data_IF_570805501325
#
_entry.id   IF_570805501325
#
_cell.length_a   1.000
_cell.length_b   1.000
_cell.length_c   1.000
_cell.angle_alpha   90.00
_cell.angle_beta   90.00
_cell.angle_gamma   90.00
#
_symmetry.space_group_name_H-M   'P 1'
#
loop_
_entity.id
_entity.type
_entity.pdbx_description
1 polymer ?
#
# COMPACT_ATOMS: atom_id res chain seq x y z
N UNK A 1 6.12 -11.17 12.91
CA UNK A 1 6.29 -9.78 12.41
C UNK A 1 7.94 -9.48 12.62
N UNK A 2 8.72 -8.93 14.05
CA UNK A 2 10.15 -8.32 13.80
C UNK A 2 11.07 -9.22 13.75
N UNK A 3 10.51 -10.42 13.54
CA UNK A 3 11.67 -11.70 13.17
C UNK A 3 11.78 -12.27 11.39
N UNK A 4 10.92 -11.21 10.82
CA UNK A 4 11.15 -11.35 9.46
C UNK A 4 11.73 -10.36 9.08
N UNK A 5 11.55 -8.77 9.89
CA UNK A 5 11.78 -7.96 9.03
C UNK A 5 12.74 -6.74 9.81
N UNK A 6 13.08 -7.32 11.28
CA UNK A 6 14.01 -6.73 11.84
C UNK A 6 13.57 -5.57 12.44
N UNK A 7 14.22 -4.62 13.62
CA UNK A 7 13.68 -3.44 14.08
C UNK A 7 14.14 -2.57 13.16
N UNK A 8 14.59 -2.32 12.32
CA UNK A 8 14.25 -1.24 11.34
C UNK A 8 13.38 -1.14 10.32
N UNK A 9 12.85 -2.39 9.84
CA UNK A 9 11.96 -2.80 9.11
C UNK A 9 10.40 -2.61 9.83
N UNK A 10 10.61 -2.80 11.55
CA UNK A 10 9.37 -2.41 11.88
C UNK A 10 8.82 -0.97 12.25
N UNK A 11 10.21 -0.30 11.99
CA UNK A 11 10.70 1.30 12.27
C UNK A 11 10.00 1.67 11.03
N UNK A 12 10.36 1.32 9.69
CA UNK A 12 9.68 1.54 8.54
C UNK A 12 8.13 1.59 8.66
N UNK A 13 7.88 0.20 8.54
CA UNK A 13 6.43 -0.08 8.84
C UNK A 13 5.47 0.64 9.12
N UNK A 14 6.31 0.64 11.19
CA UNK A 14 5.52 2.10 12.07
C UNK A 14 5.39 3.80 11.27
N UNK A 15 6.32 4.28 11.18
CA UNK A 15 5.97 5.08 10.22
C UNK A 15 5.50 5.47 8.92
N UNK A 16 5.17 4.42 7.96
CA UNK A 16 4.84 4.29 7.07
C UNK A 16 3.34 4.22 7.24
N UNK A 17 2.88 3.60 8.21
CA UNK A 17 1.59 3.39 8.79
C UNK A 17 0.70 4.95 9.34
N UNK A 18 1.42 5.19 10.25
CA UNK A 18 0.65 6.57 10.53
C UNK A 18 1.55 8.22 9.87
N UNK A 19 2.41 7.83 8.73
CA UNK A 19 1.70 8.37 7.75
C UNK A 19 0.54 8.68 6.65
N UNK A 20 0.99 7.15 6.18
CA UNK A 20 -0.66 6.92 5.08
C UNK A 20 -1.56 7.17 5.15
N UNK A 21 -1.62 6.45 6.54
CA UNK A 21 -3.07 7.01 7.43
C UNK A 21 -3.73 8.70 7.59
N UNK A 22 -2.98 9.56 8.37
CA UNK A 22 -2.67 10.79 7.66
C UNK A 22 -3.23 11.44 6.59
N UNK A 23 -2.21 11.11 5.49
CA UNK A 23 -2.54 11.26 3.91
C UNK A 23 -4.08 11.19 3.70
N UNK A 24 -4.60 9.55 3.87
CA UNK A 24 -5.79 9.40 3.59
C UNK A 24 -6.52 10.06 4.26
N UNK A 25 -6.74 10.39 5.95
CA UNK A 25 -7.25 11.47 6.18
C UNK A 25 -7.58 12.45 5.64
N UNK A 26 -6.62 13.37 5.47
CA UNK A 26 -6.26 14.60 4.26
C UNK A 26 -7.63 14.54 2.92
N UNK A 27 -7.28 13.51 2.44
CA UNK A 27 -7.64 13.40 1.60
C UNK A 27 -9.65 12.93 1.46
N UNK A 28 -9.77 12.35 2.44
CA UNK A 28 -10.74 12.15 2.60
C UNK A 28 -11.82 13.40 3.24
N UNK A 29 -11.43 14.28 3.93
CA UNK A 29 -11.55 15.48 4.61
C UNK A 29 -12.07 16.63 3.38
N UNK A 30 -11.26 16.40 2.30
CA UNK A 30 -11.10 17.12 1.20
C UNK A 30 -12.19 16.32 0.24
N UNK A 31 -12.33 15.27 0.03
CA UNK A 31 -13.52 15.12 -0.83
C UNK A 31 -14.88 15.34 -0.23
N UNK A 32 -14.93 14.94 1.07
CA UNK A 32 -15.92 15.06 1.82
C UNK A 32 -16.83 16.52 1.31
N UNK A 33 -16.06 17.55 1.18
CA UNK A 33 -16.14 18.67 1.03
C UNK A 33 -16.67 18.83 -0.74
N UNK A 34 -16.32 17.95 -1.77
CA UNK A 34 -16.83 17.92 -2.70
C UNK A 34 -18.05 17.22 -3.09
N UNK A 35 -18.46 18.19 -4.52
CA UNK A 35 -19.62 16.62 -4.97
C UNK A 35 -19.11 15.51 -5.27
N UNK A 36 -20.03 14.71 -5.06
CA UNK A 36 -20.76 13.27 -5.39
C UNK A 36 -20.13 12.70 -6.61
N UNK A 37 -18.99 11.95 -6.47
CA UNK A 37 -18.47 11.69 -7.83
C UNK A 37 -17.10 12.17 -8.34
N UNK A 38 -16.48 12.88 -6.81
CA UNK A 38 -15.23 13.29 -6.95
C UNK A 38 -14.13 12.72 -7.03
N UNK A 39 -13.18 12.44 -6.89
CA UNK A 39 -11.84 11.79 -7.22
C UNK A 39 -10.37 12.75 -7.07
N UNK A 40 -9.97 11.61 -6.26
CA UNK A 40 -8.08 11.84 -6.16
C UNK A 40 -7.58 13.08 -6.98
N UNK A 41 -7.65 12.41 -8.55
CA UNK A 41 -7.00 12.89 -9.43
C UNK A 41 -7.85 14.40 -9.55
N UNK A 42 -8.82 15.45 -8.88
CA UNK A 42 -9.32 16.55 -8.93
C UNK A 42 -8.64 17.14 -7.62
N UNK A 43 -8.04 16.47 -6.61
CA UNK A 43 -7.37 17.21 -4.93
C UNK A 43 -6.27 17.46 -5.02
N UNK A 44 -5.72 18.48 -4.93
CA UNK A 44 -4.41 19.19 -5.67
C UNK A 44 -3.09 18.83 -4.56
N UNK A 45 -2.17 18.13 -5.09
CA UNK A 45 -1.53 17.91 -3.82
C UNK A 45 -1.56 16.28 -2.73
N UNK A 46 -2.50 15.91 -3.67
CA UNK A 46 -3.19 14.44 -3.05
C UNK A 46 -1.36 13.39 -2.89
N UNK A 47 -1.20 13.26 -1.84
CA UNK A 47 -0.05 12.22 -2.17
C UNK A 47 -0.26 11.05 -2.27
N UNK A 48 -1.33 10.01 -1.62
CA UNK A 48 -2.06 9.47 -1.88
C UNK A 48 -1.93 9.02 -3.69
N UNK A 49 -2.58 10.32 -4.06
CA UNK A 49 -2.42 9.65 -5.55
C UNK A 49 -1.58 9.49 -6.32
N UNK A 50 -0.28 10.39 -5.72
CA UNK A 50 0.94 9.68 -6.68
C UNK A 50 1.36 8.73 -6.05
N UNK A 51 1.09 7.85 -5.63
CA UNK A 51 1.77 6.67 -4.85
C UNK A 51 0.47 5.28 -5.19
N UNK A 52 -0.60 5.92 -5.85
CA UNK A 52 -1.24 5.00 -6.82
C UNK A 52 -1.62 4.61 -8.06
N UNK A 53 -1.41 3.52 -8.44
CA UNK A 53 -0.96 3.29 -10.05
C UNK A 53 -2.62 3.72 -10.99
N UNK A 54 -1.52 4.58 -11.97
CA UNK A 54 -2.15 5.96 -12.65
C UNK A 54 -3.53 5.32 -13.73
N UNK A 55 -3.51 4.42 -13.82
CA UNK A 55 -4.64 3.96 -14.92
C UNK A 55 -5.99 3.93 -14.56
N UNK A 56 -6.05 4.23 -13.07
CA UNK A 56 -7.54 3.91 -12.36
C UNK A 56 -7.90 5.59 -11.81
N UNK A 57 -6.80 6.27 -11.60
CA UNK A 57 -7.29 8.13 -11.34
C UNK A 57 -8.78 8.56 -11.05
N UNK A 58 -9.06 8.48 -12.10
CA UNK A 58 -10.64 8.28 -12.28
C UNK A 58 -11.82 8.07 -11.21
N UNK A 59 -11.10 6.75 -10.83
CA UNK A 59 -11.52 5.55 -10.36
C UNK A 59 -11.86 6.06 -8.07
N UNK A 60 -10.32 6.25 -8.11
CA UNK A 60 -10.29 7.04 -6.56
C UNK A 60 -10.95 7.85 -6.06
N UNK A 61 -12.30 7.54 -5.77
CA UNK A 61 -13.19 8.32 -5.29
C UNK A 61 -13.11 7.96 -3.88
N UNK A 62 -14.04 9.06 -2.91
CA UNK A 62 -14.62 8.82 -1.80
C UNK A 62 -14.65 7.08 -1.19
N UNK A 63 -15.28 6.43 -1.77
CA UNK A 63 -15.42 5.46 -1.25
C UNK A 63 -14.24 4.01 -1.32
N UNK A 64 -13.50 4.64 -2.73
CA UNK A 64 -11.71 3.65 -2.72
C UNK A 64 -11.91 4.60 -1.68
N UNK A 65 -11.06 5.57 -1.57
CA UNK A 65 -10.13 5.82 -0.52
C UNK A 65 -10.78 5.19 1.13
N UNK A 66 -11.75 5.17 1.33
CA UNK A 66 -11.88 5.01 2.51
C UNK A 66 -12.01 3.45 2.55
N UNK A 67 -12.13 2.30 1.57
CA UNK A 67 -12.04 1.29 1.81
C UNK A 67 -10.56 0.81 1.72
N UNK A 68 -9.59 1.81 1.06
CA UNK A 68 -8.17 2.12 1.26
C UNK A 68 -7.95 2.07 2.85
N UNK A 69 -8.32 3.03 3.39
CA UNK A 69 -8.30 3.27 4.42
C UNK A 69 -8.17 2.21 5.36
N UNK A 70 -9.56 1.71 5.41
CA UNK A 70 -9.99 0.11 6.07
C UNK A 70 -8.78 -0.85 5.94
N UNK A 71 -8.14 -0.74 4.68
CA UNK A 71 -7.21 -1.85 4.01
C UNK A 71 -5.97 -1.64 5.21
N UNK A 72 -5.35 -0.41 5.11
CA UNK A 72 -4.05 -0.29 5.92
C UNK A 72 -4.55 -0.11 7.39
N UNK A 73 -5.51 -0.27 7.67
CA UNK A 73 -5.92 -0.30 9.36
C UNK A 73 -5.53 -1.81 9.25
N UNK A 74 -6.83 -2.69 8.92
CA UNK A 74 -6.21 -4.08 9.26
C UNK A 74 -4.87 -4.59 8.63
N UNK A 75 -3.82 -3.55 8.21
CA UNK A 75 -2.54 -3.68 8.28
C UNK A 75 -1.75 -4.02 9.68
N UNK A 76 -2.32 -2.74 9.75
CA UNK A 76 -2.02 -2.04 11.02
C UNK A 76 -2.39 -3.35 12.42
N UNK A 77 -3.36 -3.88 12.14
CA UNK A 77 -3.69 -4.57 13.09
C UNK A 77 -3.32 -6.07 12.53
N UNK A 78 -3.43 -6.51 12.22
CA UNK A 78 -2.08 -7.37 11.58
C UNK A 78 -0.96 -7.60 12.18
N UNK A 79 -0.16 -6.44 12.02
CA UNK A 79 1.01 -6.12 12.43
C UNK A 79 1.29 -6.07 14.11
N UNK A 80 0.37 -5.33 14.68
CA UNK A 80 0.16 -5.26 16.59
C UNK A 80 0.06 -6.62 17.14
N UNK A 81 -0.84 -7.33 16.62
CA UNK A 81 -1.05 -8.22 16.64
C UNK A 81 -0.87 -10.19 16.49
N UNK A 82 -0.34 -10.06 15.79
CA UNK A 82 0.74 -10.87 14.99
C UNK A 82 -0.90 -11.71 14.06
N UNK A 83 -1.53 -11.58 13.87
CA UNK A 83 -2.88 -12.02 13.64
C UNK A 83 -2.60 -12.60 12.51
N UNK A 84 -2.31 -13.82 11.84
CA UNK A 84 -2.23 -14.24 10.38
C UNK A 84 -1.33 -14.46 9.73
N UNK A 85 0.19 -13.76 10.50
CA UNK A 85 1.35 -14.47 10.16
C UNK A 85 1.61 -16.05 11.08
N UNK A 86 1.25 -17.08 9.79
CA UNK A 86 1.37 -18.68 10.19
C UNK A 86 3.01 -18.82 9.90
N UNK A 87 3.42 -17.79 9.61
CA UNK A 87 4.82 -17.94 8.42
C UNK A 87 5.33 -18.25 6.95
N UNK A 88 3.70 -18.65 6.67
CA UNK A 88 3.85 -18.94 5.09
C UNK A 88 2.78 -18.16 4.42
N UNK A 89 2.09 -17.42 4.67
CA UNK A 89 0.89 -17.05 3.93
C UNK A 89 0.90 -15.43 3.63
N UNK A 90 1.75 -14.47 4.27
CA UNK A 90 1.92 -13.59 3.97
C UNK A 90 0.65 -12.38 4.66
N UNK A 91 0.98 -11.28 4.61
CA UNK A 91 0.03 -10.08 4.67
C UNK A 91 -0.60 -9.58 4.54
N UNK A 92 -0.97 -9.85 3.10
CA UNK A 92 -1.49 -9.32 2.09
C UNK A 92 -2.99 -10.64 1.58
N UNK A 93 -3.90 -10.22 1.51
CA UNK A 93 -4.64 -11.46 0.93
C UNK A 93 -5.67 -10.71 -0.35
N UNK A 94 -5.20 -9.36 -0.95
CA UNK A 94 -5.93 -9.10 -1.65
C UNK A 94 -5.00 -7.89 -2.41
N UNK A 95 -5.10 -7.63 -3.75
CA UNK A 95 -4.42 -6.61 -4.52
C UNK A 95 -4.26 -4.89 -3.71
N UNK A 96 -5.50 -5.20 -3.35
CA UNK A 96 -5.45 -3.79 -1.94
C UNK A 96 -4.33 -3.80 -0.96
N UNK A 97 -4.47 -5.09 -0.24
CA UNK A 97 -3.46 -5.28 0.72
C UNK A 97 -2.17 -5.05 0.37
N UNK A 98 -1.90 -5.34 -1.32
CA UNK A 98 -0.48 -5.40 -1.62
C UNK A 98 -0.13 -4.08 -1.63
N UNK A 99 -1.16 -3.44 -2.83
CA UNK A 99 -0.68 -2.05 -3.22
C UNK A 99 -0.50 -1.23 -1.51
N UNK A 100 -1.11 -1.18 -0.64
CA UNK A 100 -1.24 -0.44 0.42
C UNK A 100 -0.03 -0.93 1.25
N UNK A 101 0.74 -2.49 1.49
CA UNK A 101 1.72 -2.64 1.78
C UNK A 101 2.58 -1.97 1.32
N UNK A 102 2.78 -1.84 -0.27
CA UNK A 102 3.88 -1.42 -0.82
C UNK A 102 4.03 0.39 -0.32
N UNK A 103 3.19 0.55 -0.46
CA UNK A 103 2.77 2.17 0.14
C UNK A 103 3.21 2.74 1.01
N UNK A 104 2.98 1.36 2.26
CA UNK A 104 3.51 1.88 3.23
C UNK A 104 4.97 1.82 4.09
N UNK A 105 5.28 0.79 2.93
CA UNK A 105 6.98 0.52 3.30
C UNK A 105 7.99 1.46 2.55
N UNK A 106 7.44 2.09 1.69
CA UNK A 106 8.28 2.86 0.89
C UNK A 106 7.75 4.42 1.71
N UNK A 107 6.32 4.60 1.70
CA UNK A 107 6.65 6.29 2.36
C UNK A 107 7.50 6.06 3.95
N UNK A 108 7.60 4.63 4.85
CA UNK A 108 8.41 4.77 6.15
C UNK A 108 9.79 4.71 5.81
N UNK A 109 10.37 4.00 4.81
CA UNK A 109 11.21 4.41 3.92
C UNK A 109 12.18 5.79 3.66
N UNK A 110 11.61 6.19 2.72
CA UNK A 110 11.63 7.42 2.87
C UNK A 110 11.65 8.51 3.88
N UNK A 111 10.33 8.13 5.02
CA UNK A 111 10.49 9.05 6.18
C UNK A 111 11.54 8.84 7.05
N UNK A 112 11.85 7.43 7.24
CA UNK A 112 13.53 7.22 8.06
C UNK A 112 14.50 7.37 7.32
N UNK A 113 14.92 7.59 6.52
CA UNK A 113 15.95 8.15 5.53
C UNK A 113 16.01 9.57 5.73
N UNK A 114 15.00 10.34 5.90
CA UNK A 114 14.86 11.67 5.85
C UNK A 114 15.14 12.12 7.31
N UNK A 115 15.09 11.33 8.34
CA UNK A 115 15.79 11.38 9.98
C UNK A 115 16.71 10.65 10.51
N UNK A 116 17.62 9.79 9.88
CA UNK A 116 18.50 9.31 9.91
C UNK A 116 19.78 9.50 8.79
N UNK A 117 20.12 10.80 8.78
CA UNK A 117 21.49 11.36 7.62
C UNK A 117 22.40 10.60 7.40
N UNK A 118 22.41 9.54 8.08
CA UNK A 118 23.97 8.61 8.25
C UNK A 118 23.66 7.36 7.56
N UNK A 119 22.09 6.84 7.44
CA UNK A 119 21.82 5.26 6.93
C UNK A 119 21.54 5.73 5.84
N UNK A 120 21.39 6.23 5.05
CA UNK A 120 20.66 6.27 3.45
C UNK A 120 21.24 5.20 2.39
N UNK A 121 22.29 4.28 3.15
CA UNK A 121 22.70 3.64 1.73
C UNK A 121 22.26 2.05 2.70
N UNK A 122 21.45 1.68 3.33
CA UNK A 122 21.14 0.61 4.00
C UNK A 122 19.46 0.39 3.89
N UNK A 123 18.99 1.18 4.48
CA UNK A 123 16.94 1.27 4.82
C UNK A 123 16.60 1.64 3.13
N UNK A 124 17.09 2.28 2.40
CA UNK A 124 16.64 2.18 1.07
C UNK A 124 16.76 1.03 0.53
N UNK A 125 18.04 0.47 0.72
CA UNK A 125 18.00 -0.80 -0.31
C UNK A 125 17.60 -2.20 0.38
N UNK A 126 16.94 -2.11 1.41
CA UNK A 126 16.06 -3.48 2.63
C UNK A 126 14.80 -2.88 2.64
N UNK A 127 14.19 -2.07 2.42
CA UNK A 127 12.64 -2.03 2.12
C UNK A 127 11.92 -2.73 1.54
N UNK A 128 12.52 -2.85 0.30
CA UNK A 128 11.64 -3.78 -0.79
C UNK A 128 11.92 -4.94 -0.56
N UNK A 129 12.65 -5.55 0.15
CA UNK A 129 13.00 -7.06 0.78
C UNK A 129 12.22 -7.36 2.08
N UNK A 130 12.23 -6.45 3.01
CA UNK A 130 10.91 -6.35 4.34
C UNK A 130 9.33 -6.42 3.18
N UNK A 131 9.24 -5.38 2.65
CA UNK A 131 7.89 -5.69 1.92
C UNK A 131 7.18 -7.21 1.37
N UNK A 132 8.79 -7.65 0.33
CA UNK A 132 8.68 -8.65 -0.06
C UNK A 132 8.43 -10.23 0.51
N UNK A 133 9.33 -10.00 1.81
CA UNK A 133 9.26 -10.74 3.15
C UNK A 133 7.69 -10.79 3.53
N UNK A 134 7.14 -9.81 3.60
CA UNK A 134 5.93 -9.66 4.41
C UNK A 134 4.84 -9.73 3.51
N UNK A 135 4.60 -9.79 2.00
CA UNK A 135 3.47 -10.31 0.84
C UNK A 135 3.76 -11.49 0.75
N UNK A 136 4.56 -12.42 1.23
CA UNK A 136 5.24 -13.70 0.84
C UNK A 136 5.77 -13.76 -0.33
N UNK A 137 6.63 -13.21 -0.69
CA UNK A 137 7.52 -13.37 -1.83
C UNK A 137 6.85 -12.91 -3.03
N UNK A 138 5.35 -12.67 -3.44
CA UNK A 138 4.76 -12.12 -4.74
C UNK A 138 5.27 -10.92 -4.99
N UNK A 139 5.57 -11.35 -6.18
CA UNK A 139 6.42 -10.08 -7.30
C UNK A 139 5.70 -9.61 -8.23
N UNK A 140 4.33 -9.87 -8.62
CA UNK A 140 3.82 -9.90 -9.51
C UNK A 140 2.43 -8.49 -9.24
N UNK A 141 2.35 -8.27 -8.57
CA UNK A 141 1.36 -6.92 -8.46
C UNK A 141 1.73 -5.62 -8.40
N UNK A 142 2.50 -5.09 -7.92
CA UNK A 142 3.48 -4.44 -7.90
C UNK A 142 4.02 -3.84 -9.31
N UNK A 143 4.92 -4.87 -9.88
CA UNK A 143 6.16 -5.10 -10.80
C UNK A 143 4.65 -4.77 -12.49
N UNK A 144 3.65 -5.61 -11.90
CA UNK A 144 2.07 -5.22 -12.85
C UNK A 144 1.62 -3.81 -13.34
N UNK A 145 1.53 -3.65 -11.89
CA UNK A 145 0.59 -2.06 -11.45
C UNK A 145 1.65 -0.91 -11.69
N UNK A 146 2.65 -0.75 -11.52
CA UNK A 146 3.66 0.16 -11.47
C UNK A 146 4.32 0.24 -12.21
N UNK A 147 4.21 1.36 -13.85
CA UNK A 147 4.88 1.34 -14.74
C UNK A 147 6.16 1.67 -14.31
N UNK A 148 6.45 2.28 -13.20
CA UNK A 148 7.75 2.99 -13.15
C UNK A 148 9.30 2.73 -12.86
N UNK A 149 9.13 1.60 -12.21
CA UNK A 149 10.24 0.56 -12.14
C UNK A 149 11.15 0.55 -13.05
N UNK A 150 12.72 0.96 -12.36
CA UNK A 150 13.54 1.74 -13.86
C UNK A 150 14.13 0.21 -14.69
N UNK A 151 13.93 -1.41 -13.82
CA UNK A 151 14.64 -2.20 -14.41
C UNK A 151 13.79 -3.22 -15.16
N UNK A 152 12.25 -2.95 -15.00
CA UNK A 152 10.95 -3.43 -15.48
C UNK A 152 10.93 -2.42 -16.69
N UNK A 153 11.56 -2.02 -17.90
CA UNK A 153 10.89 -1.99 -19.12
C UNK A 153 10.19 -2.75 -20.08
N UNK A 154 8.89 -3.55 -19.12
CA UNK A 154 7.75 -4.05 -19.69
C UNK A 154 6.95 -2.61 -20.26
N UNK A 155 6.23 -2.87 -21.38
CA UNK A 155 5.95 -2.16 -22.03
C UNK A 155 4.59 -1.85 -20.98
N UNK A 156 4.02 -0.56 -21.09
CA UNK A 156 2.52 -0.64 -20.34
C UNK A 156 1.34 -1.01 -20.24
N UNK A 157 1.79 -2.29 -19.44
CA UNK A 157 0.71 -3.08 -19.54
C UNK A 157 -0.56 -2.61 -18.99
N UNK A 158 -1.34 -1.74 -19.83
CA UNK A 158 -2.93 -1.97 -19.52
C UNK A 158 -3.53 -2.76 -19.30
N UNK A 159 -3.75 -2.85 -17.79
CA UNK A 159 -4.63 -3.82 -17.41
C UNK A 159 -6.01 -4.41 -17.61
N UNK A 160 -5.92 -5.29 -18.66
CA UNK A 160 -7.71 -5.11 -19.05
C UNK A 160 -8.43 -5.54 -18.14
N UNK A 161 -9.92 -5.35 -18.38
CA UNK A 161 -11.33 -6.22 -17.52
C UNK A 161 -11.38 -7.54 -17.71
N UNK A 162 -11.12 -7.81 -17.08
CA UNK A 162 -11.16 -9.44 -16.67
C UNK A 162 -9.78 -10.15 -16.44
N UNK A 163 -8.78 -9.13 -16.11
CA UNK A 163 -7.48 -9.15 -15.11
C UNK A 163 -8.22 -9.15 -13.54
N UNK A 164 -7.44 -9.78 -12.95
CA UNK A 164 -7.24 -10.36 -11.34
C UNK A 164 -7.06 -9.48 -10.93
N UNK A 165 -5.48 -8.41 -11.24
CA UNK A 165 -4.66 -7.31 -11.39
C UNK A 165 -6.03 -5.99 -11.57
N UNK A 166 -6.95 -6.56 -12.28
CA UNK A 166 -7.65 -5.07 -12.54
C UNK A 166 -8.84 -4.27 -11.23
N UNK A 167 -8.65 -2.70 -11.64
CA UNK A 167 -9.22 -2.41 -10.16
C UNK A 167 -10.24 -2.87 -9.93
N UNK A 168 -11.65 -2.87 -10.17
CA UNK A 168 -12.78 -4.08 -9.88
C UNK A 168 -12.24 -5.22 -9.13
N UNK A 169 -11.48 -5.52 -8.88
CA UNK A 169 -11.05 -6.93 -7.98
C UNK A 169 -10.11 -6.43 -6.66
N UNK A 170 -9.75 -5.15 -7.16
CA UNK A 170 -8.53 -4.85 -5.73
C UNK A 170 -8.92 -5.58 -4.34
N UNK A 171 -10.09 -5.21 -3.90
CA UNK A 171 -10.79 -5.60 -2.96
C UNK A 171 -11.50 -7.21 -2.64
N UNK A 172 -11.29 -7.91 -3.74
CA UNK A 172 -11.61 -9.04 -3.12
C UNK A 172 -10.69 -10.13 -2.57
N UNK A 173 -11.02 -10.46 -1.22
CA UNK A 173 -10.19 -10.70 -0.37
C UNK A 173 -11.12 -11.96 -0.12
N UNK A 174 -9.85 -13.46 -0.20
CA UNK A 174 -10.69 -14.66 -0.57
C UNK A 174 -11.39 -15.14 1.48
N UNK A 175 -11.19 -14.15 2.07
CA UNK A 175 -11.46 -14.34 3.69
C UNK A 175 -12.48 -13.06 3.92
N UNK A 176 -13.69 -13.00 3.21
CA UNK A 176 -14.75 -12.75 3.62
C UNK A 176 -15.00 -12.65 4.79
N UNK A 177 -14.80 -13.59 6.29
CA UNK A 177 -15.55 -14.16 6.96
C UNK A 177 -14.37 -13.96 7.80
N UNK A 178 -13.28 -12.73 8.52
CA UNK A 178 -13.33 -12.78 10.05
C UNK A 178 -14.45 -11.88 10.26
N UNK A 179 -15.68 -12.26 11.03
CA UNK A 179 -16.07 -11.07 11.58
C UNK A 179 -14.70 -10.81 13.28
N UNK A 180 -14.57 -9.49 13.24
CA UNK A 180 -13.70 -8.76 14.66
C UNK A 180 -13.64 -10.06 15.59
N UNK A 181 -11.80 -10.16 15.06
CA UNK A 181 -10.93 -10.26 15.76
C UNK A 181 -10.21 -9.08 16.44
#
# INVERSE_FOLDING_TARGET
MVDAIGPDGVLVLSYGLEISLDQIRMDLDELARRPRGAHLGEIPGSLLLDDLPEQWVTHYDYEFVYRFRCTIERLRLRAVHDLGWDGTGGYVRSVADDIALYIVMETGAGAVGLVHEENETEVEHDWLDWYYQLNGEDDRTVPALYSSLPYLKADALFIREGSDLHFDRWFNDDDALLPFL
#
